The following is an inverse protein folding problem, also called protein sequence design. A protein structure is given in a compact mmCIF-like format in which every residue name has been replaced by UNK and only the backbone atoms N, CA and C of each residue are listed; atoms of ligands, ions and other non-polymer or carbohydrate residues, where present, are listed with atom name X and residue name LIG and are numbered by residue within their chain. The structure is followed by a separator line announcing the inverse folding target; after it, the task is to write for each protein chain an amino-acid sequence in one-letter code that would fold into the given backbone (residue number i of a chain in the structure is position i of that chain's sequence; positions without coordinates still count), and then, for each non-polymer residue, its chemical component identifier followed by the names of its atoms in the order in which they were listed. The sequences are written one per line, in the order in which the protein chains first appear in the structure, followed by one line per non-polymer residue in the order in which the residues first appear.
data_IF_046146788844
#
_entry.id   IF_046146788844
#
_cell.length_a   1.000
_cell.length_b   1.000
_cell.length_c   1.000
_cell.angle_alpha   90.00
_cell.angle_beta   90.00
_cell.angle_gamma   90.00
#
_symmetry.space_group_name_H-M   'P 1'
#
loop_
_entity.id
_entity.type
_entity.pdbx_description
1 polymer ?
#
# COMPACT_ATOMS: atom_id res chain seq x y z
N UNK A 1 38.15 15.61 5.71
CA UNK A 1 37.84 15.55 4.61
C UNK A 1 35.93 15.66 4.89
N UNK A 2 35.74 16.60 4.61
CA UNK A 2 34.45 16.81 4.95
C UNK A 2 33.55 15.54 3.99
N UNK A 3 33.04 14.85 4.95
CA UNK A 3 32.18 13.76 4.21
C UNK A 3 31.50 14.07 2.87
N UNK A 4 31.42 13.22 1.50
CA UNK A 4 30.62 13.19 0.66
C UNK A 4 29.09 13.51 1.24
N UNK A 5 28.04 13.97 1.64
CA UNK A 5 26.75 13.80 1.88
C UNK A 5 26.51 12.71 0.85
N UNK A 6 26.09 11.55 1.16
CA UNK A 6 25.59 10.76 0.88
C UNK A 6 24.07 11.17 0.10
N UNK A 7 24.08 11.54 -1.05
CA UNK A 7 22.54 11.71 -1.33
C UNK A 7 21.46 10.73 -1.41
N UNK A 8 20.49 11.27 -0.29
CA UNK A 8 19.20 10.17 -0.34
C UNK A 8 18.55 10.51 -1.65
N UNK A 9 17.98 8.54 -1.86
CA UNK A 9 17.34 8.10 -2.60
C UNK A 9 16.03 7.78 -2.71
N UNK A 10 14.92 8.04 -3.66
CA UNK A 10 13.70 7.85 -3.05
C UNK A 10 13.29 6.28 -4.98
N UNK A 11 12.92 5.28 -4.50
CA UNK A 11 12.63 4.49 -4.76
C UNK A 11 10.65 4.69 -5.64
N UNK A 12 10.27 4.89 -6.71
CA UNK A 12 9.28 5.17 -7.18
C UNK A 12 8.57 4.12 -8.12
N UNK A 13 7.62 3.88 -7.96
CA UNK A 13 6.69 2.74 -8.72
C UNK A 13 5.61 2.70 -8.63
N UNK A 14 4.74 3.78 -9.40
CA UNK A 14 3.16 4.16 -9.25
C UNK A 14 2.44 3.29 -10.14
N UNK A 15 1.02 2.68 -10.26
CA UNK A 15 0.19 2.32 -10.97
C UNK A 15 -0.67 3.67 -10.98
N UNK A 16 -1.11 4.37 -10.24
CA UNK A 16 -2.17 5.23 -10.21
C UNK A 16 -0.90 6.75 -9.77
N UNK A 17 -1.16 7.30 -10.77
CA UNK A 17 -0.13 8.55 -11.16
C UNK A 17 -0.51 9.97 -10.43
N UNK A 18 -1.77 9.88 -9.44
CA UNK A 18 -2.49 10.63 -9.07
C UNK A 18 -1.35 11.45 -7.79
N UNK A 19 -1.22 13.31 -8.09
CA UNK A 19 -0.06 13.72 -7.21
C UNK A 19 1.37 13.12 -7.29
N UNK A 20 1.67 12.19 -8.41
CA UNK A 20 3.29 11.96 -8.26
C UNK A 20 4.56 12.52 -8.82
N UNK A 21 3.85 13.42 -9.93
CA UNK A 21 4.87 14.29 -10.74
C UNK A 21 4.89 15.64 -9.69
N UNK A 22 4.31 15.96 -9.03
CA UNK A 22 4.11 17.28 -8.19
C UNK A 22 4.94 16.66 -7.00
N UNK A 23 4.28 15.56 -6.30
CA UNK A 23 5.59 15.03 -5.02
C UNK A 23 7.26 15.11 -5.71
N UNK A 24 7.27 14.64 -7.23
CA UNK A 24 8.38 14.13 -7.03
C UNK A 24 9.57 15.22 -8.01
N UNK A 25 9.07 16.01 -7.97
CA UNK A 25 9.75 17.80 -8.30
C UNK A 25 10.08 18.27 -7.04
N UNK A 26 9.46 18.32 -6.37
CA UNK A 26 9.25 18.58 -4.35
C UNK A 26 10.49 17.69 -3.99
N UNK A 27 10.88 16.37 -4.20
CA UNK A 27 11.72 15.77 -3.69
C UNK A 27 12.86 16.05 -4.67
N UNK A 28 13.15 16.63 -5.76
CA UNK A 28 13.98 16.92 -6.89
C UNK A 28 14.69 18.14 -5.67
N UNK A 29 13.68 18.92 -6.14
CA UNK A 29 13.96 20.31 -5.18
C UNK A 29 14.60 20.72 -3.70
N UNK A 30 14.36 18.95 -2.98
CA UNK A 30 15.39 18.69 -1.85
C UNK A 30 16.38 18.05 -1.84
N UNK A 31 17.27 18.03 -3.24
CA UNK A 31 18.29 17.64 -3.37
C UNK A 31 17.95 15.95 -3.72
N UNK A 32 17.35 15.44 -3.91
CA UNK A 32 16.71 13.36 -3.84
C UNK A 32 17.24 13.12 -5.13
N UNK A 33 17.73 12.17 -5.34
CA UNK A 33 18.15 11.21 -6.46
C UNK A 33 16.64 10.20 -6.37
N UNK A 34 15.85 10.18 -7.57
CA UNK A 34 14.77 9.35 -8.16
C UNK A 34 15.22 8.52 -8.72
N UNK A 35 14.69 6.58 -8.56
CA UNK A 35 15.10 5.93 -9.01
C UNK A 35 13.57 5.62 -9.37
N UNK A 36 13.44 5.08 -10.96
CA UNK A 36 11.89 4.88 -11.06
C UNK A 36 11.71 4.00 -12.49
N UNK A 37 11.09 3.39 -12.75
CA UNK A 37 10.40 2.45 -14.16
C UNK A 37 9.66 2.31 -14.61
N UNK A 38 9.22 1.73 -15.57
CA UNK A 38 8.48 1.37 -16.84
C UNK A 38 7.28 2.83 -16.43
N UNK A 39 6.20 2.61 -16.79
CA UNK A 39 4.92 3.60 -17.21
C UNK A 39 5.30 4.89 -15.87
N UNK A 40 5.57 4.48 -14.82
CA UNK A 40 6.10 5.49 -13.92
C UNK A 40 7.39 6.78 -14.15
N UNK A 41 8.20 5.92 -14.10
CA UNK A 41 9.73 6.81 -15.31
C UNK A 41 8.86 7.45 -16.57
N UNK A 42 8.69 7.31 -17.37
CA UNK A 42 7.81 7.75 -18.31
C UNK A 42 7.08 8.99 -18.10
N UNK A 43 6.56 8.46 -16.91
CA UNK A 43 5.12 9.97 -16.41
C UNK A 43 6.34 11.22 -15.75
N UNK A 44 7.42 10.58 -15.06
CA UNK A 44 8.38 11.61 -14.78
C UNK A 44 9.17 12.63 -15.40
N UNK A 45 9.37 11.59 -16.07
CA UNK A 45 10.55 11.87 -17.37
C UNK A 45 9.77 13.01 -18.37
N UNK A 46 8.83 12.83 -18.82
CA UNK A 46 7.87 13.40 -19.91
C UNK A 46 7.40 15.24 -19.27
N UNK A 47 7.45 14.71 -16.99
CA UNK A 47 7.76 16.02 -16.71
C UNK A 47 8.77 16.71 -15.93
N UNK A 48 9.62 16.95 -17.08
CA UNK A 48 10.88 16.64 -16.48
C UNK A 48 11.70 16.68 -15.47
N UNK A 49 11.41 15.52 -14.91
CA UNK A 49 12.07 14.75 -13.62
C UNK A 49 12.90 14.29 -14.26
N UNK A 50 14.08 14.27 -13.42
CA UNK A 50 15.23 13.80 -13.71
C UNK A 50 15.68 12.51 -13.35
N UNK A 51 14.97 11.07 -13.64
CA UNK A 51 15.03 9.86 -12.82
C UNK A 51 16.37 9.00 -13.38
N UNK A 52 16.70 7.83 -12.46
CA UNK A 52 17.43 6.74 -12.69
C UNK A 52 16.78 5.79 -12.92
N UNK A 53 17.27 4.95 -13.99
CA UNK A 53 16.43 3.86 -14.54
C UNK A 53 16.64 2.87 -13.39
N UNK A 54 15.79 1.68 -13.03
CA UNK A 54 16.40 0.64 -12.45
C UNK A 54 17.48 -0.16 -12.92
N UNK A 55 17.29 -0.47 -13.93
CA UNK A 55 18.52 -1.56 -14.95
C UNK A 55 19.63 -0.88 -14.68
N UNK A 56 19.93 0.81 -14.25
CA UNK A 56 20.97 1.34 -14.01
C UNK A 56 21.49 0.75 -12.55
N UNK A 57 20.65 0.68 -11.61
CA UNK A 57 20.81 0.54 -10.62
C UNK A 57 20.95 -0.74 -10.40
N UNK A 58 20.47 -1.74 -11.00
CA UNK A 58 20.24 -3.30 -10.76
C UNK A 58 21.71 -3.95 -11.80
N UNK A 59 21.88 -2.88 -13.04
CA UNK A 59 22.66 -3.53 -13.82
C UNK A 59 22.29 -4.80 -14.31
N UNK A 60 20.93 -4.82 -14.41
CA UNK A 60 20.40 -6.25 -14.67
C UNK A 60 18.99 -5.84 -15.78
N UNK A 61 18.49 -6.35 -16.88
CA UNK A 61 17.60 -6.12 -17.68
C UNK A 61 16.06 -6.52 -17.10
N UNK A 62 15.38 -5.95 -17.42
CA UNK A 62 13.72 -6.49 -17.56
C UNK A 62 13.57 -8.14 -18.17
N UNK A 63 13.22 -8.74 -17.52
CA UNK A 63 13.03 -10.18 -17.94
C UNK A 63 11.69 -10.93 -17.69
N UNK A 64 11.25 -11.45 -18.37
CA UNK A 64 9.94 -12.65 -18.38
C UNK A 64 8.55 -11.62 -18.56
N UNK A 65 8.63 -10.66 -19.50
CA UNK A 65 7.53 -10.02 -19.30
C UNK A 65 7.23 -8.96 -18.08
N UNK A 66 7.89 -8.86 -17.96
CA UNK A 66 8.29 -7.67 -16.62
C UNK A 66 8.03 -8.07 -14.96
N UNK A 67 7.84 -9.77 -14.82
CA UNK A 67 7.62 -10.57 -13.59
C UNK A 67 8.63 -10.04 -13.00
N UNK A 68 10.29 -10.13 -13.65
CA UNK A 68 11.64 -9.98 -13.09
C UNK A 68 12.24 -8.33 -13.04
N UNK A 69 11.99 -7.57 -12.31
CA UNK A 69 12.73 -6.29 -12.46
C UNK A 69 13.09 -5.66 -11.16
N UNK A 70 12.63 -5.88 -10.18
CA UNK A 70 12.52 -4.96 -8.81
C UNK A 70 13.28 -5.96 -7.79
N UNK A 71 13.09 -7.47 -8.21
CA UNK A 71 13.76 -8.76 -7.30
C UNK A 71 14.94 -8.73 -7.46
N UNK A 72 15.68 -7.43 -6.86
CA UNK A 72 17.09 -8.09 -7.05
C UNK A 72 17.88 -7.01 -5.94
N UNK A 73 19.29 -7.68 -5.76
CA UNK A 73 19.43 -7.72 -4.18
C UNK A 73 20.26 -6.14 -4.48
N UNK A 74 20.07 -4.97 -5.09
CA UNK A 74 19.97 -3.78 -5.47
C UNK A 74 19.51 -3.20 -4.73
N UNK A 75 18.34 -3.59 -4.89
CA UNK A 75 17.16 -2.59 -4.19
C UNK A 75 17.05 -3.39 -3.39
N UNK A 76 16.47 -4.67 -2.49
CA UNK A 76 16.46 -4.97 -1.37
C UNK A 76 17.35 -4.85 -0.61
N UNK A 77 19.05 -4.62 -0.69
CA UNK A 77 20.10 -4.50 0.18
C UNK A 77 19.73 -3.36 0.42
N UNK A 78 19.55 -2.31 -0.26
CA UNK A 78 19.56 -1.19 -0.37
C UNK A 78 18.59 -0.45 0.95
N UNK A 79 17.35 -1.14 0.76
CA UNK A 79 15.82 -1.08 1.48
C UNK A 79 16.60 -1.74 2.90
N UNK A 80 17.35 -2.90 3.32
CA UNK A 80 16.66 -3.69 4.35
C UNK A 80 18.08 -3.60 4.97
N UNK A 81 19.24 -2.85 4.69
CA UNK A 81 20.64 -2.17 5.34
C UNK A 81 20.28 -1.46 6.42
N UNK A 82 20.66 -2.31 7.85
CA UNK A 82 20.15 -1.39 9.04
C UNK A 82 21.14 -0.47 8.94
N UNK A 83 20.84 0.99 9.31
CA UNK A 83 22.04 2.02 9.39
C UNK A 83 22.23 2.54 10.51
N UNK A 84 22.09 1.79 11.65
CA UNK A 84 22.40 1.36 13.22
C UNK A 84 23.32 0.37 13.38
N UNK A 85 23.88 -0.32 12.59
CA UNK A 85 24.56 -1.55 12.53
C UNK A 85 25.96 -1.51 11.26
N UNK A 86 27.19 -1.39 11.89
CA UNK A 86 28.23 -1.15 10.97
C UNK A 86 28.30 -2.43 9.66
N UNK A 87 28.15 -3.93 10.22
CA UNK A 87 28.57 -4.64 9.56
C UNK A 87 27.79 -4.71 8.65
N UNK A 88 26.02 -3.84 8.55
CA UNK A 88 25.46 -3.93 7.27
C UNK A 88 25.70 -2.72 6.44
N UNK A 89 26.07 -1.83 6.45
CA UNK A 89 27.28 -0.76 6.20
C UNK A 89 28.02 -0.94 5.10
N UNK A 90 28.85 -1.77 6.02
CA UNK A 90 30.05 -2.22 5.48
C UNK A 90 29.94 -3.18 4.45
N UNK A 91 28.48 -4.20 4.81
CA UNK A 91 27.90 -5.57 3.64
C UNK A 91 27.57 -4.63 2.09
N UNK A 92 26.84 -3.36 2.76
CA UNK A 92 26.56 -2.84 1.13
C UNK A 92 27.43 -2.14 0.65
N UNK A 93 28.55 -1.50 0.89
CA UNK A 93 29.14 -0.61 0.70
C UNK A 93 30.68 -2.09 0.18
N UNK A 94 30.73 -3.04 0.21
CA UNK A 94 31.66 -4.04 -0.50
C UNK A 94 30.99 -4.71 -1.41
N UNK A 95 29.86 -4.48 -1.48
CA UNK A 95 28.90 -5.13 -2.27
C UNK A 95 28.59 -3.98 -3.46
N UNK A 96 28.76 -3.08 -3.26
CA UNK A 96 28.44 -1.65 -4.00
C UNK A 96 26.98 -1.63 -4.39
N UNK A 97 26.32 -1.75 -3.05
CA UNK A 97 24.71 -1.52 -2.65
C UNK A 97 24.76 -0.09 -1.98
N UNK A 98 23.99 0.30 -2.89
CA UNK A 98 23.63 2.23 -2.42
C UNK A 98 22.39 2.12 -1.59
N UNK A 99 21.90 2.88 -0.63
CA UNK A 99 21.10 3.00 0.50
C UNK A 99 19.87 3.53 -0.32
N UNK A 100 18.17 2.96 0.04
CA UNK A 100 17.13 3.97 -0.42
C UNK A 100 16.47 4.50 0.29
N UNK A 101 16.17 5.67 0.78
CA UNK A 101 15.47 6.13 1.73
C UNK A 101 14.20 6.51 2.03
N UNK A 102 13.59 6.00 0.73
CA UNK A 102 11.96 6.32 0.46
C UNK A 102 11.55 5.72 -0.44
N UNK A 103 10.48 4.67 -0.31
CA UNK A 103 10.57 4.06 -0.95
C UNK A 103 8.47 4.87 -1.37
N UNK A 104 8.00 4.52 -2.29
CA UNK A 104 6.70 5.23 -2.91
C UNK A 104 6.12 4.13 -3.76
N UNK A 105 5.14 3.14 -3.54
CA UNK A 105 4.89 2.46 -4.39
C UNK A 105 3.45 1.87 -4.59
N UNK A 106 2.35 2.08 -5.19
CA UNK A 106 1.18 1.85 -4.91
C UNK A 106 0.90 0.58 -6.05
N UNK A 107 0.39 -0.37 -5.25
CA UNK A 107 -0.24 -1.76 -5.64
C UNK A 107 -0.92 -1.37 -7.02
N UNK A 108 -1.08 -1.88 -8.39
CA UNK A 108 -2.07 -1.98 -9.19
C UNK A 108 -3.43 -2.90 -8.74
N UNK A 109 -4.41 -2.50 -8.55
CA UNK A 109 -5.88 -2.96 -7.56
C UNK A 109 -5.64 -4.34 -8.76
N UNK A 110 -5.50 -5.49 -8.51
CA UNK A 110 -5.77 -6.86 -8.48
C UNK A 110 -6.99 -6.62 -8.42
N UNK A 111 -7.69 -6.51 -7.80
CA UNK A 111 -9.21 -5.79 -7.20
C UNK A 111 -10.23 -4.96 -8.61
N UNK A 112 -9.40 -4.07 -9.01
CA UNK A 112 -10.29 -3.54 -10.68
C UNK A 112 -10.10 -4.51 -11.85
N UNK A 113 -9.07 -5.34 -11.81
CA UNK A 113 -8.58 -6.49 -12.83
C UNK A 113 -9.66 -7.30 -12.97
N UNK A 114 -9.83 -8.14 -11.70
CA UNK A 114 -11.28 -9.37 -11.48
C UNK A 114 -12.20 -8.37 -11.62
N UNK A 115 -12.86 -7.01 -11.36
CA UNK A 115 -14.04 -6.94 -11.31
C UNK A 115 -14.55 -6.26 -12.67
N UNK A 116 -13.47 -6.25 -13.60
CA UNK A 116 -13.85 -6.46 -15.10
C UNK A 116 -14.74 -7.53 -15.72
N UNK A 117 -15.74 -7.14 -16.35
CA UNK A 117 -16.34 -8.09 -17.02
C UNK A 117 -16.12 -9.54 -17.81
N UNK A 118 -15.02 -9.07 -18.80
CA UNK A 118 -14.44 -10.06 -19.41
C UNK A 118 -12.93 -10.54 -19.12
N UNK A 119 -12.66 -10.63 -17.73
CA UNK A 119 -11.18 -10.70 -17.21
C UNK A 119 -11.07 -12.18 -16.99
N UNK A 120 -10.16 -13.00 -17.83
CA UNK A 120 -10.04 -13.95 -17.46
C UNK A 120 -8.92 -14.52 -16.68
N UNK A 121 -8.52 -16.00 -16.05
CA UNK A 121 -8.06 -16.65 -15.30
C UNK A 121 -6.76 -16.02 -15.50
N UNK A 122 -6.16 -16.21 -16.90
CA UNK A 122 -5.02 -15.73 -17.33
C UNK A 122 -4.67 -14.57 -16.70
N UNK A 123 -5.69 -13.49 -17.13
CA UNK A 123 -5.46 -11.94 -17.20
C UNK A 123 -5.56 -12.10 -15.15
N UNK A 124 -6.11 -12.44 -14.87
CA UNK A 124 -5.86 -12.16 -13.34
C UNK A 124 -4.54 -12.77 -12.92
N UNK A 125 -4.14 -14.24 -13.10
CA UNK A 125 -2.45 -14.15 -12.72
C UNK A 125 -1.71 -13.57 -13.29
N UNK A 126 -1.61 -12.79 -14.38
CA UNK A 126 -0.66 -11.77 -14.90
C UNK A 126 -0.24 -10.45 -14.31
N UNK A 127 -1.83 -10.47 -13.79
CA UNK A 127 -1.94 -9.27 -12.93
C UNK A 127 -1.26 -9.20 -11.23
N UNK A 128 -1.12 -10.25 -10.58
CA UNK A 128 -0.16 -10.33 -9.46
C UNK A 128 1.01 -10.11 -9.67
N UNK A 129 1.15 -8.74 -8.69
CA UNK A 129 2.20 -8.27 -8.70
C UNK A 129 2.86 -8.66 -7.27
N UNK A 130 4.21 -9.38 -7.74
CA UNK A 130 5.36 -9.83 -6.97
C UNK A 130 6.24 -8.91 -5.97
N UNK A 131 6.63 -7.87 -6.86
CA UNK A 131 7.91 -7.02 -6.47
C UNK A 131 7.05 -5.30 -6.22
N UNK A 132 6.03 -4.99 -6.50
CA UNK A 132 5.62 -4.21 -5.68
C UNK A 132 5.37 -4.40 -3.94
N UNK A 133 4.72 -6.01 -4.12
CA UNK A 133 4.19 -5.80 -2.20
C UNK A 133 5.55 -6.74 -1.78
N UNK A 134 6.91 -6.93 -2.33
CA UNK A 134 7.61 -7.30 -1.89
C UNK A 134 9.15 -5.91 -1.73
N UNK A 135 8.95 -4.51 -2.23
CA UNK A 135 9.51 -3.89 -1.67
C UNK A 135 8.56 -3.25 -0.82
N UNK A 136 7.43 -3.04 -0.53
CA UNK A 136 6.79 -2.06 0.56
C UNK A 136 7.15 -3.00 1.84
N UNK A 137 7.02 -4.47 1.77
CA UNK A 137 7.11 -5.33 3.11
C UNK A 137 8.75 -4.89 3.42
N UNK A 138 9.46 -5.02 2.48
CA UNK A 138 10.91 -4.36 2.16
C UNK A 138 11.30 -3.04 3.55
N UNK A 139 10.66 -2.10 2.69
CA UNK A 139 10.57 -0.44 2.94
C UNK A 139 10.24 -1.00 5.05
N UNK A 140 9.09 -1.14 4.44
CA UNK A 140 8.05 -1.09 6.13
C UNK A 140 8.80 -2.17 7.05
N UNK A 141 9.80 -3.15 6.70
CA UNK A 141 10.32 -3.40 8.04
C UNK A 141 11.40 -2.88 8.08
N UNK A 142 11.76 -2.41 7.44
CA UNK A 142 13.37 -1.18 8.02
C UNK A 142 12.70 0.51 7.94
N UNK A 143 11.65 0.25 8.70
CA UNK A 143 11.28 1.87 8.73
C UNK A 143 11.88 2.36 10.10
N UNK A 144 12.88 1.54 10.74
CA UNK A 144 13.84 2.76 11.34
C UNK A 144 14.20 3.26 11.14
N UNK A 145 14.69 3.38 9.17
CA UNK A 145 15.27 3.79 8.42
C UNK A 145 15.14 4.95 7.22
N UNK A 146 13.93 3.65 6.65
CA UNK A 146 13.05 3.96 5.78
C UNK A 146 11.82 4.26 5.37
N UNK A 147 11.77 5.79 4.92
CA UNK A 147 10.13 5.69 4.65
C UNK A 147 9.42 4.98 3.91
N UNK A 148 8.38 4.67 3.77
CA UNK A 148 7.18 3.98 2.92
C UNK A 148 6.11 4.67 2.77
N UNK A 149 5.94 4.75 1.72
CA UNK A 149 4.49 5.49 0.78
C UNK A 149 3.90 4.74 0.16
N UNK A 150 2.18 4.21 0.64
CA UNK A 150 1.53 3.25 -0.49
C UNK A 150 0.27 4.32 -0.71
N UNK A 151 -0.15 5.65 -0.76
CA UNK A 151 -1.01 6.03 -0.64
C UNK A 151 -0.62 7.65 -1.03
N UNK A 152 -1.18 8.51 -2.04
CA UNK A 152 -0.82 9.59 -2.36
C UNK A 152 -1.42 10.86 -1.11
N UNK A 153 -2.57 10.00 -0.60
CA UNK A 153 -2.97 10.67 0.61
C UNK A 153 -1.59 11.41 1.65
N UNK A 154 -0.83 10.64 1.79
CA UNK A 154 0.22 10.77 3.03
C UNK A 154 1.79 11.42 1.85
N UNK A 155 1.24 11.86 0.34
CA UNK A 155 2.55 12.69 0.39
C UNK A 155 2.72 14.01 0.75
N UNK A 156 1.86 14.86 1.47
CA UNK A 156 2.21 15.83 1.66
C UNK A 156 3.03 16.08 2.88
N UNK A 157 2.21 15.03 4.22
CA UNK A 157 3.08 14.90 5.53
C UNK A 157 4.04 14.64 5.32
N UNK A 158 4.85 13.63 4.10
CA UNK A 158 5.99 13.20 4.11
C UNK A 158 6.51 14.40 3.34
N UNK A 159 6.17 15.43 2.71
CA UNK A 159 7.05 16.48 2.13
C UNK A 159 7.36 17.32 2.89
N UNK A 160 6.56 17.51 4.17
CA UNK A 160 6.40 18.54 4.94
C UNK A 160 7.35 18.39 6.14
N UNK A 161 7.13 16.98 6.76
CA UNK A 161 8.65 16.71 7.03
C UNK A 161 9.88 16.21 6.75
N UNK A 162 10.29 16.31 5.60
CA UNK A 162 11.40 16.26 4.70
C UNK A 162 11.88 17.70 4.28
N UNK A 163 11.24 18.63 4.32
CA UNK A 163 11.04 20.26 4.01
C UNK A 163 11.98 20.78 5.14
N UNK A 164 10.48 20.42 6.50
CA UNK A 164 10.89 21.12 7.41
C UNK A 164 12.05 20.71 8.18
N UNK A 165 12.77 19.54 8.27
CA UNK A 165 14.03 18.78 8.79
C UNK A 165 14.91 17.76 8.21
N UNK A 166 14.75 17.29 6.92
CA UNK A 166 15.73 16.77 5.76
C UNK A 166 15.47 15.12 5.85
N UNK A 167 14.66 14.87 7.22
CA UNK A 167 14.27 13.90 7.19
C UNK A 167 12.53 13.58 8.00
N UNK A 168 12.19 12.56 7.69
CA UNK A 168 10.64 12.17 8.43
C UNK A 168 10.86 11.46 9.66
N UNK A 169 9.98 11.79 10.69
CA UNK A 169 10.07 11.12 11.63
C UNK A 169 10.04 9.70 12.39
N UNK A 170 10.78 8.99 13.28
CA UNK A 170 10.01 7.80 13.65
C UNK A 170 8.59 7.53 13.70
N UNK A 171 8.41 7.88 14.18
CA UNK A 171 6.66 8.23 14.48
C UNK A 171 5.64 8.08 13.75
N UNK A 172 6.45 9.00 12.37
CA UNK A 172 5.38 8.83 10.40
C UNK A 172 5.96 7.98 9.96
N UNK A 173 7.28 7.10 10.01
CA UNK A 173 7.60 6.17 9.77
C UNK A 173 7.05 4.75 10.48
N UNK A 174 6.72 4.83 11.35
CA UNK A 174 6.09 3.82 12.08
C UNK A 174 4.61 3.83 11.46
N UNK A 175 3.68 4.76 11.62
CA UNK A 175 2.08 4.98 11.54
C UNK A 175 2.26 4.32 10.02
N UNK A 176 3.16 4.65 8.89
CA UNK A 176 3.28 4.59 7.19
C UNK A 176 3.42 2.96 7.17
N UNK A 177 4.35 2.44 8.00
CA UNK A 177 4.82 0.85 7.96
C UNK A 177 3.60 -0.20 8.17
N UNK A 178 3.05 0.33 9.50
CA UNK A 178 1.68 -0.32 9.84
C UNK A 178 0.23 0.00 8.48
N UNK A 179 0.58 1.19 7.87
CA UNK A 179 -0.19 1.33 6.62
C UNK A 179 -0.20 -0.14 5.48
N UNK A 180 1.31 -0.11 5.50
CA UNK A 180 1.52 -0.82 4.29
C UNK A 180 1.19 -1.73 4.73
N UNK A 181 1.54 -2.51 5.90
CA UNK A 181 1.11 -4.01 6.13
C UNK A 181 -0.47 -4.19 6.26
N UNK A 182 -1.43 -3.55 6.45
CA UNK A 182 -2.64 -3.46 6.22
C UNK A 182 -2.97 -3.60 4.52
N UNK A 183 -2.28 -2.90 3.82
CA UNK A 183 -2.17 -2.75 2.46
C UNK A 183 -2.16 -4.05 1.71
N UNK A 184 -0.83 -4.30 2.17
CA UNK A 184 -0.53 -6.03 1.47
C UNK A 184 -1.13 -6.92 2.11
N UNK A 185 -1.33 -7.02 3.39
CA UNK A 185 -2.84 -8.20 3.58
C UNK A 185 -4.13 -7.95 3.19
N UNK A 186 -4.01 -7.04 2.79
CA UNK A 186 -5.66 -6.75 1.81
C UNK A 186 -5.42 -7.42 0.46
N UNK A 187 -4.12 -6.98 0.05
CA UNK A 187 -3.90 -7.18 -1.00
C UNK A 187 -3.86 -8.73 -1.28
N UNK A 188 -3.47 -9.52 -0.70
CA UNK A 188 -3.06 -10.86 -0.25
C UNK A 188 -4.43 -11.70 -0.15
N UNK A 189 -5.37 -10.94 0.95
CA UNK A 189 -6.81 -11.75 1.40
C UNK A 189 -7.45 -11.57 0.03
N UNK A 190 -7.32 -10.52 -0.76
CA UNK A 190 -8.30 -10.39 -2.40
C UNK A 190 -7.65 -12.39 -3.09
N UNK A 191 -6.66 -11.86 -3.82
CA UNK A 191 -6.22 -12.99 -4.19
C UNK A 191 -6.13 -14.47 -3.82
N UNK A 192 -6.48 -14.60 -1.99
CA UNK A 192 -6.91 -15.86 -1.90
C UNK A 192 -8.28 -16.00 -1.99
N UNK A 193 -9.26 -14.91 -1.45
CA UNK A 193 -10.77 -15.06 -2.05
C UNK A 193 -10.51 -15.26 -3.56
N UNK A 194 -9.78 -14.43 -4.48
CA UNK A 194 -10.12 -15.28 -5.83
C UNK A 194 -9.54 -16.58 -5.76
N UNK A 195 -8.50 -17.36 -5.90
CA UNK A 195 -7.85 -18.32 -5.88
C UNK A 195 -9.12 -19.24 -5.38
N UNK A 196 -9.83 -19.32 -3.81
CA UNK A 196 -10.46 -20.14 -3.46
C UNK A 196 -12.08 -20.62 -4.15
N UNK A 197 -12.25 -18.92 -4.43
CA UNK A 197 -13.94 -19.41 -5.53
C UNK A 197 -13.27 -20.24 -6.77
N UNK A 198 -11.96 -19.78 -7.63
CA UNK A 198 -11.53 -20.51 -8.91
C UNK A 198 -11.56 -22.19 -8.21
N UNK A 199 -11.01 -22.61 -7.08
CA UNK A 199 -11.24 -23.95 -7.09
C UNK A 199 -12.40 -24.10 -6.45
N UNK A 200 -14.07 -23.61 -6.43
CA UNK A 200 -14.65 -23.93 -6.10
C UNK A 200 -14.86 -24.38 -4.65
N UNK A 201 -13.99 -23.89 -3.16
CA UNK A 201 -13.93 -24.20 -1.94
C UNK A 201 -14.45 -22.91 -1.53
N UNK A 202 -15.99 -23.77 -0.69
CA UNK A 202 -16.63 -22.65 0.02
C UNK A 202 -16.90 -22.78 1.86
N UNK A 203 -15.46 -23.44 2.05
CA UNK A 203 -15.44 -23.63 3.75
C UNK A 203 -13.82 -24.10 3.67
N UNK A 204 -12.61 -22.65 3.40
CA UNK A 204 -11.44 -23.28 3.66
C UNK A 204 -11.32 -23.16 4.80
N UNK A 205 -9.77 -23.71 5.05
CA UNK A 205 -9.60 -24.11 6.72
C UNK A 205 -9.28 -22.95 6.83
N UNK A 206 -9.19 -21.60 6.41
CA UNK A 206 -8.25 -20.31 6.59
C UNK A 206 -9.51 -19.48 6.00
N UNK A 207 -9.92 -18.59 6.84
CA UNK A 207 -10.97 -17.16 6.65
C UNK A 207 -10.19 -16.35 6.77
N UNK A 208 -9.81 -15.45 5.41
CA UNK A 208 -9.11 -14.11 5.38
C UNK A 208 -9.75 -13.06 5.08
N UNK A 209 -11.04 -12.14 5.84
CA UNK A 209 -11.77 -10.97 5.74
C UNK A 209 -10.66 -9.58 5.37
N UNK A 210 -11.06 -8.77 4.49
CA UNK A 210 -10.55 -8.02 4.19
C UNK A 210 -11.77 -6.70 4.38
N UNK A 211 -11.53 -5.14 4.59
CA UNK A 211 -12.79 -4.36 4.48
C UNK A 211 -12.31 -3.59 4.89
N UNK A 212 -12.70 -1.88 4.40
CA UNK A 212 -12.09 -0.62 3.96
C UNK A 212 -13.19 0.15 5.14
N UNK A 213 -12.45 1.81 6.15
CA UNK A 213 -13.44 2.01 6.83
C UNK A 213 -14.28 2.88 6.09
N UNK A 214 -15.55 2.82 5.84
CA UNK A 214 -16.30 3.86 5.44
C UNK A 214 -16.58 5.29 5.78
N UNK A 215 -16.99 5.00 7.03
CA UNK A 215 -17.53 6.34 8.06
C UNK A 215 -17.22 6.09 8.98
N UNK A 216 -17.02 6.84 10.26
CA UNK A 216 -17.08 6.61 11.68
C UNK A 216 -18.17 6.83 12.58
N UNK A 217 -18.64 6.35 13.47
CA UNK A 217 -20.10 6.02 14.03
C UNK A 217 -20.37 6.91 15.14
N UNK A 218 -21.52 7.83 15.29
CA UNK A 218 -21.45 8.66 16.59
C UNK A 218 -21.52 7.53 17.64
N UNK A 219 -21.72 6.39 17.85
CA UNK A 219 -21.37 5.35 18.51
C UNK A 219 -21.88 4.32 18.38
N UNK A 220 -21.75 3.12 18.82
CA UNK A 220 -22.00 1.40 19.00
C UNK A 220 -23.37 1.61 18.90
N UNK A 221 -23.98 0.07 19.58
CA UNK A 221 -25.40 -0.16 20.02
C UNK A 221 -25.74 1.47 20.53
N UNK A 222 -24.94 1.43 22.00
CA UNK A 222 -25.28 1.88 23.27
C UNK A 222 -24.07 3.75 23.08
N UNK A 223 -24.88 5.06 23.60
CA UNK A 223 -24.04 5.91 23.52
C UNK A 223 -22.50 6.37 23.83
N UNK A 224 -22.26 4.76 24.95
CA UNK A 224 -20.74 5.41 25.29
C UNK A 224 -20.03 4.14 24.77
N UNK A 225 -20.53 3.24 23.48
CA UNK A 225 -19.45 2.63 22.68
C UNK A 225 -19.08 3.51 21.48
N UNK A 226 -17.86 3.15 21.44
CA UNK A 226 -16.95 3.64 19.93
C UNK A 226 -17.49 2.44 18.84
N UNK A 227 -17.81 3.19 17.76
CA UNK A 227 -18.34 2.21 16.60
C UNK A 227 -17.92 2.91 14.98
N UNK A 228 -17.24 2.15 14.04
CA UNK A 228 -16.62 2.51 13.14
C UNK A 228 -17.94 1.63 12.07
N UNK A 229 -17.87 2.25 10.49
CA UNK A 229 -18.24 1.28 9.01
C UNK A 229 -17.40 0.84 8.85
N UNK A 230 -17.57 0.01 8.28
CA UNK A 230 -16.49 -1.19 7.15
C UNK A 230 -17.39 -1.68 6.38
N UNK A 231 -16.87 -1.62 5.26
CA UNK A 231 -17.29 -2.62 3.94
C UNK A 231 -16.87 -3.21 3.44
N UNK A 232 -16.97 -4.34 3.16
CA UNK A 232 -16.57 -5.31 2.34
C UNK A 232 -15.44 -4.52 0.81
N UNK A 233 -14.10 -4.63 0.43
CA UNK A 233 -13.71 -4.73 -0.98
C UNK A 233 -14.61 -5.37 -1.83
N UNK A 234 -14.99 -6.72 -1.97
CA UNK A 234 -15.38 -6.91 -3.22
C UNK A 234 -16.69 -7.41 -2.50
N UNK A 235 -17.75 -6.37 -3.01
CA UNK A 235 -19.24 -7.07 -3.30
C UNK A 235 -19.48 -6.70 -4.79
N UNK A 236 -19.67 -7.67 -6.32
CA UNK A 236 -20.25 -7.71 -7.06
C UNK A 236 -22.06 -7.08 -6.09
N UNK A 237 -21.97 -6.27 -6.31
CA UNK A 237 -23.67 -5.53 -6.57
C UNK A 237 -24.29 -6.16 -7.42
N UNK A 238 -24.81 -7.32 -7.64
CA UNK A 238 -25.65 -7.58 -8.47
C UNK A 238 -26.69 -5.94 -8.88
N UNK A 239 -26.85 -5.69 -9.90
CA UNK A 239 -27.29 -4.14 -10.68
C UNK A 239 -28.79 -4.00 -9.86
N UNK A 240 -28.93 -3.95 -8.50
CA UNK A 240 -30.40 -3.34 -8.45
C UNK A 240 -30.38 -2.11 -6.96
N UNK A 241 -29.11 -1.73 -6.50
CA UNK A 241 -29.34 -0.38 -5.30
C UNK A 241 -28.59 0.43 -6.13
N UNK A 242 -28.75 0.98 -7.45
CA UNK A 242 -28.30 2.51 -7.00
C UNK A 242 -29.79 3.32 -7.08
N UNK A 243 -30.57 3.48 -6.25
CA UNK A 243 -31.48 4.22 -5.59
C UNK A 243 -31.22 5.94 -4.64
N UNK A 244 -30.82 6.43 -5.83
CA UNK A 244 -30.22 8.18 -5.26
C UNK A 244 -31.28 8.22 -4.22
N UNK A 245 -30.68 8.77 -2.62
CA UNK A 245 -30.68 9.44 -1.86
C UNK A 245 -30.85 11.11 -2.06
N UNK A 246 -32.17 11.63 -3.13
CA UNK A 246 -32.17 12.76 -3.25
C UNK A 246 -32.88 13.22 -1.95
N UNK A 247 -32.48 13.70 -0.65
CA UNK A 247 -33.18 14.11 0.14
C UNK A 247 -32.31 14.88 1.36
N UNK A 248 -31.54 16.25 0.80
CA UNK A 248 -30.60 16.73 1.49
C UNK A 248 -31.36 17.41 3.16
N UNK A 249 -31.24 16.52 4.08
CA UNK A 249 -30.10 16.44 5.56
C UNK A 249 -29.52 15.93 6.21
N UNK A 250 -28.39 16.21 6.25
CA UNK A 250 -26.68 15.52 6.60
C UNK A 250 -26.42 14.27 7.14
N UNK A 251 -26.17 13.29 6.45
CA UNK A 251 -26.33 12.04 7.14
C UNK A 251 -25.30 11.69 7.87
N UNK A 252 -25.56 11.91 9.75
CA UNK A 252 -25.20 11.26 10.69
C UNK A 252 -25.97 10.40 10.86
N UNK A 253 -25.89 8.70 10.32
CA UNK A 253 -26.82 7.38 10.52
C UNK A 253 -26.04 6.91 12.13
N UNK A 254 -26.69 6.47 13.13
CA UNK A 254 -26.31 5.80 14.08
C UNK A 254 -26.55 3.92 13.71
N UNK A 255 -26.00 3.36 14.49
CA UNK A 255 -25.83 1.87 14.13
C UNK A 255 -27.40 0.99 13.77
N UNK A 256 -28.59 1.63 15.21
CA UNK A 256 -29.88 1.65 15.17
C UNK A 256 -30.24 1.73 13.51
N UNK A 257 -30.06 2.83 13.11
CA UNK A 257 -30.64 2.53 11.81
C UNK A 257 -30.30 2.05 10.53
N UNK A 258 -29.14 1.62 11.12
CA UNK A 258 -28.78 0.60 9.73
C UNK A 258 -29.13 -1.15 10.03
N UNK A 259 -29.00 -1.21 11.36
CA UNK A 259 -29.48 -2.72 11.44
C UNK A 259 -30.92 -2.75 11.62
N UNK A 260 -31.82 -1.86 10.83
CA UNK A 260 -33.18 -2.01 10.33
C UNK A 260 -33.29 -2.46 8.71
N UNK A 261 -32.56 -2.49 7.99
CA UNK A 261 -32.20 -2.42 6.65
C UNK A 261 -31.85 -4.24 6.42
N UNK A 262 -32.82 -5.50 5.70
CA UNK A 262 -31.88 -6.30 5.18
C UNK A 262 -31.44 -6.85 4.85
N UNK A 263 -29.65 -6.29 5.06
CA UNK A 263 -28.68 -6.53 4.73
C UNK A 263 -27.06 -6.74 5.96
N UNK A 264 -26.56 -7.80 5.47
CA UNK A 264 -25.30 -8.26 6.38
C UNK A 264 -24.32 -7.28 6.36
N UNK A 265 -24.31 -6.62 7.05
CA UNK A 265 -23.68 -5.35 7.81
C UNK A 265 -22.63 -5.95 8.63
N UNK A 266 -21.47 -6.15 8.73
CA UNK A 266 -20.63 -6.15 9.95
C UNK A 266 -20.16 -4.71 10.63
N UNK A 267 -20.67 -4.28 11.33
CA UNK A 267 -20.64 -3.47 12.26
C UNK A 267 -19.63 -4.22 13.39
N UNK A 268 -18.39 -3.39 13.25
CA UNK A 268 -17.46 -3.79 14.22
C UNK A 268 -17.36 -2.70 15.33
N UNK A 269 -18.47 -3.11 16.94
CA UNK A 269 -18.01 -2.37 17.62
C UNK A 269 -16.55 -3.26 18.24
N UNK A 270 -15.87 -2.02 18.96
CA UNK A 270 -15.26 -2.54 19.92
C UNK A 270 -14.99 -3.81 20.50
N UNK A 271 -16.52 -4.19 21.38
CA UNK A 271 -16.83 -5.33 22.37
C UNK A 271 -16.77 -6.30 21.56
N UNK A 272 -15.68 -7.02 20.58
CA UNK A 272 -15.55 -8.32 19.92
C UNK A 272 -15.67 -9.65 21.32
N UNK A 273 -17.40 -9.81 21.26
CA UNK A 273 -17.53 -10.52 22.53
C UNK A 273 -17.81 -11.96 21.76
N UNK A 274 -16.68 -12.56 21.41
CA UNK A 274 -16.38 -14.32 20.80
C UNK A 274 -17.51 -14.79 21.25
N UNK A 275 -18.37 -15.41 21.18
CA UNK A 275 -19.46 -16.22 21.90
C UNK A 275 -18.99 -17.85 21.65
N UNK A 276 -18.26 -18.35 22.63
CA UNK A 276 -17.88 -19.79 22.65
C UNK A 276 -19.25 -20.63 23.38
N UNK A 277 -19.69 -21.30 21.87
CA UNK A 277 -20.83 -22.12 22.41
C UNK A 277 -20.43 -23.18 23.45
N UNK A 278 -20.26 -22.68 24.47
CA UNK A 278 -20.89 -23.57 25.48
C UNK A 278 -21.54 -24.69 25.76
N UNK A 279 -21.96 -25.84 24.62
CA UNK A 279 -22.70 -26.97 25.03
C UNK A 279 -22.20 -27.95 25.33
N UNK A 280 -22.37 -28.39 26.61
CA UNK A 280 -22.61 -29.71 27.33
C UNK A 280 -22.61 -29.62 28.90
#
# INVERSE_FOLDING_TARGET
MKGKNMTKRALISVSDKAGIVEFAQELKKLGWEIISTGGTKVALDTAGVDTIAIDDVTGFPEMMDGRVKTLHPNIHGGLLARRDLDSHLEAAKDNKIELIDLVVVNLYPFKETILKPDVTYADAVENIDIGGPSMLRSAAKNHASVTVVVDPVDYDVVLNELSANGETTYETRQRLAAKVFRHTAAYDALIAEYFTAQVGESKPEKLTLTYDLKQAMRYGENPQQDADFYQKLCQQTTRLLQRNSSTGKNCHSTISAMLTLPFVLSVISKTVQLLWLSNT
#
